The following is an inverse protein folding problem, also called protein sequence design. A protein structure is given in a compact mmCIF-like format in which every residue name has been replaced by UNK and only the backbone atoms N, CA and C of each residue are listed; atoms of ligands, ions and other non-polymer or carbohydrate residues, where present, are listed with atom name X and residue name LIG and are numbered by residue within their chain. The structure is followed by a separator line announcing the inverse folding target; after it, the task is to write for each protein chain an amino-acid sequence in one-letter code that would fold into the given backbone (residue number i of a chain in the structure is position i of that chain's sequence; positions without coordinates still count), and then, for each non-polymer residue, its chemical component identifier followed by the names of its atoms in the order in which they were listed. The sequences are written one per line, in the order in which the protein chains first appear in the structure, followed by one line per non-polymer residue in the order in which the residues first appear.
data_IF_800943958814
#
_entry.id   IF_800943958814
#
_cell.length_a   1.000
_cell.length_b   1.000
_cell.length_c   1.000
_cell.angle_alpha   90.00
_cell.angle_beta   90.00
_cell.angle_gamma   90.00
#
_symmetry.space_group_name_H-M   'P 1'
#
loop_
_entity.id
_entity.type
_entity.pdbx_description
1 polymer ?
#
# COMPACT_ATOMS: atom_id res chain seq x y z
N UNK A 1 -15.67 -11.97 2.49
CA UNK A 1 -16.03 -11.00 2.47
C UNK A 1 -16.80 -10.44 1.14
N UNK A 2 -17.78 -9.87 0.98
CA UNK A 2 -18.58 -9.26 -0.56
C UNK A 2 -17.65 -8.12 -0.55
N UNK A 3 -17.00 -8.25 -1.68
CA UNK A 3 -16.11 -6.88 -2.23
C UNK A 3 -17.06 -5.69 -2.44
N UNK A 4 -18.13 -6.22 -2.69
CA UNK A 4 -19.26 -4.91 -2.81
C UNK A 4 -19.43 -3.95 -1.69
N UNK A 5 -19.54 -4.73 -0.43
CA UNK A 5 -20.07 -3.75 0.76
C UNK A 5 -19.15 -3.06 1.59
N UNK A 6 -18.83 -2.25 1.21
CA UNK A 6 -18.17 -0.82 1.54
C UNK A 6 -18.05 -0.43 2.97
N UNK A 7 -16.97 -0.14 3.83
CA UNK A 7 -17.50 0.86 5.13
C UNK A 7 -16.33 2.04 5.11
N UNK A 8 -16.55 2.67 3.70
CA UNK A 8 -15.81 3.50 3.49
C UNK A 8 -16.72 4.79 2.93
N UNK A 9 -16.74 6.05 2.82
CA UNK A 9 -17.78 6.38 1.69
C UNK A 9 -17.42 6.47 0.47
N UNK A 10 -16.34 5.85 -0.42
CA UNK A 10 -15.55 5.57 -1.70
C UNK A 10 -16.17 4.29 -2.36
N UNK A 11 -16.51 3.88 -3.26
CA UNK A 11 -16.62 2.76 -4.10
C UNK A 11 -15.44 2.51 -4.43
N UNK A 12 -14.99 1.04 -3.65
CA UNK A 12 -13.82 0.13 -4.65
C UNK A 12 -12.84 0.72 -6.58
N UNK A 13 -14.35 1.25 -7.05
CA UNK A 13 -13.71 1.43 -8.44
C UNK A 13 -12.95 3.25 -8.13
N UNK A 14 -13.78 4.04 -7.18
CA UNK A 14 -13.52 5.27 -6.62
C UNK A 14 -11.65 5.40 -6.09
N UNK A 15 -11.76 3.93 -5.46
CA UNK A 15 -10.43 3.69 -4.90
C UNK A 15 -9.13 3.38 -5.81
N UNK A 16 -9.58 2.62 -6.85
CA UNK A 16 -8.74 2.26 -8.00
C UNK A 16 -7.85 3.17 -8.78
N UNK A 17 -8.36 4.75 -8.83
CA UNK A 17 -8.44 6.02 -9.44
C UNK A 17 -7.37 6.43 -8.81
N UNK A 18 -7.31 6.71 -7.33
CA UNK A 18 -6.26 7.24 -6.40
C UNK A 18 -5.19 6.38 -6.32
N UNK A 19 -5.15 5.39 -6.23
CA UNK A 19 -3.89 4.45 -6.35
C UNK A 19 -3.19 4.59 -8.03
N UNK A 20 -3.77 4.48 -8.86
CA UNK A 20 -2.98 4.93 -10.04
C UNK A 20 -2.49 6.17 -10.17
N UNK A 21 -2.89 7.00 -9.48
CA UNK A 21 -2.49 8.79 -8.85
C UNK A 21 -1.16 8.22 -8.30
N UNK A 22 -1.57 8.11 -6.95
CA UNK A 22 -0.13 7.76 -6.10
C UNK A 22 1.01 6.79 -7.00
N UNK A 23 0.26 5.89 -7.22
CA UNK A 23 2.00 4.79 -8.44
C UNK A 23 2.45 5.62 -9.52
N UNK A 24 1.86 6.46 -10.08
CA UNK A 24 2.45 7.59 -10.97
C UNK A 24 3.28 8.54 -10.59
N UNK A 25 2.79 9.15 -9.29
CA UNK A 25 3.24 10.03 -8.75
C UNK A 25 4.87 9.63 -8.13
N UNK A 26 5.02 8.45 -7.40
CA UNK A 26 5.79 7.78 -7.00
C UNK A 26 7.46 7.50 -7.90
N UNK A 27 6.28 6.63 -9.30
CA UNK A 27 7.50 6.83 -10.48
C UNK A 27 7.70 7.71 -10.85
N UNK A 28 7.25 8.83 -11.02
CA UNK A 28 7.80 10.64 -11.61
C UNK A 28 8.78 10.39 -10.56
N UNK A 29 8.05 10.65 -9.34
CA UNK A 29 9.64 11.12 -8.09
C UNK A 29 10.48 10.48 -8.38
N UNK A 30 10.47 8.79 -8.07
CA UNK A 30 11.41 7.83 -8.24
C UNK A 30 12.65 7.84 -9.27
N UNK A 31 11.99 8.46 -10.55
CA UNK A 31 12.76 8.38 -12.03
C UNK A 31 13.46 9.76 -11.92
N UNK A 32 13.06 10.95 -11.60
CA UNK A 32 13.56 12.02 -11.64
C UNK A 32 14.33 11.89 -10.34
N UNK A 33 14.52 12.18 -9.73
CA UNK A 33 15.55 11.92 -8.26
C UNK A 33 16.03 10.77 -8.12
N UNK A 34 16.41 9.76 -9.24
CA UNK A 34 17.32 7.82 -8.97
C UNK A 34 18.54 8.41 -8.24
N UNK A 35 19.14 9.49 -8.52
CA UNK A 35 20.48 9.57 -8.07
C UNK A 35 20.47 9.80 -6.93
N UNK A 36 19.68 10.86 -6.44
CA UNK A 36 19.41 11.17 -4.74
C UNK A 36 18.58 9.92 -3.99
N UNK A 37 18.32 9.27 -4.39
CA UNK A 37 17.55 7.97 -3.77
C UNK A 37 18.69 6.80 -3.64
N UNK A 38 19.29 6.91 -4.60
CA UNK A 38 20.38 5.45 -4.81
C UNK A 38 21.28 5.21 -3.41
N UNK A 39 21.86 6.41 -3.11
CA UNK A 39 22.43 6.46 -1.54
C UNK A 39 21.60 5.97 -0.51
N UNK A 40 20.19 6.22 -0.99
CA UNK A 40 18.82 5.12 0.73
C UNK A 40 18.33 4.28 0.31
N UNK A 41 19.13 3.15 -1.02
CA UNK A 41 18.50 2.49 -1.14
C UNK A 41 18.01 1.40 -0.01
N UNK A 42 19.33 1.19 0.58
CA UNK A 42 19.97 0.39 1.88
C UNK A 42 18.65 0.36 2.75
N UNK A 43 17.92 1.51 3.08
CA UNK A 43 17.68 2.23 4.01
C UNK A 43 16.23 2.35 3.94
N UNK A 44 15.65 2.53 2.58
CA UNK A 44 14.14 2.34 2.00
C UNK A 44 13.70 0.83 1.85
N UNK A 45 14.84 0.18 1.60
CA UNK A 45 14.34 -1.51 1.62
C UNK A 45 14.45 -2.61 3.03
N UNK A 46 14.84 -1.80 4.09
CA UNK A 46 14.69 -1.38 5.27
C UNK A 46 13.45 -1.82 5.66
N UNK A 47 12.99 -0.27 5.53
CA UNK A 47 11.85 0.64 5.99
C UNK A 47 10.51 -0.36 5.11
N UNK A 48 10.80 -1.15 3.74
CA UNK A 48 9.84 -1.66 2.87
C UNK A 48 9.59 -2.97 3.68
N UNK A 49 10.73 -4.05 3.88
CA UNK A 49 10.82 -4.74 4.15
C UNK A 49 10.00 -5.45 5.73
N UNK A 50 10.08 -4.09 6.76
CA UNK A 50 9.98 -3.71 8.18
C UNK A 50 7.95 -3.93 7.97
N UNK A 51 7.76 -2.42 7.30
CA UNK A 51 6.29 -2.55 6.21
C UNK A 51 5.51 -3.70 6.17
N UNK A 52 6.34 -4.19 4.90
CA UNK A 52 5.26 -5.78 4.02
C UNK A 52 4.94 -6.85 5.18
N UNK A 53 6.52 -6.84 6.17
CA UNK A 53 6.10 -8.08 7.32
C UNK A 53 4.69 -7.44 8.04
N UNK A 54 4.34 -6.36 8.49
CA UNK A 54 3.50 -5.63 9.43
C UNK A 54 1.91 -5.80 8.73
N UNK A 55 2.34 -5.30 7.26
CA UNK A 55 1.37 -5.18 6.72
C UNK A 55 0.44 -7.07 6.55
N UNK A 56 1.14 -7.67 5.81
CA UNK A 56 0.96 -9.27 5.94
C UNK A 56 0.28 -9.49 7.31
N UNK A 57 0.86 -9.33 8.58
CA UNK A 57 0.48 -9.41 9.63
C UNK A 57 -0.87 -9.07 10.57
N UNK A 58 -1.07 -7.56 10.00
CA UNK A 58 -2.64 -6.95 10.40
C UNK A 58 -3.30 -7.30 8.90
N UNK A 59 -2.92 -7.91 7.95
CA UNK A 59 -4.18 -8.23 6.94
C UNK A 59 -4.39 -9.64 7.64
N UNK A 60 -4.04 -10.64 8.34
CA UNK A 60 -4.00 -11.86 8.31
C UNK A 60 -4.78 -11.69 9.94
N UNK A 61 -4.79 -10.70 10.67
CA UNK A 61 -5.33 -10.29 12.01
C UNK A 61 -6.67 -9.56 11.55
N UNK A 62 -6.64 -8.98 10.68
CA UNK A 62 -8.33 -8.42 10.39
C UNK A 62 -9.23 -9.53 9.80
N UNK A 63 -8.35 -10.80 8.73
CA UNK A 63 -8.93 -11.20 8.29
C UNK A 63 -9.77 -12.47 9.01
N UNK A 64 -8.92 -12.82 10.00
CA UNK A 64 -9.10 -13.58 11.11
C UNK A 64 -10.70 -13.05 11.89
N UNK A 65 -10.08 -12.00 12.06
CA UNK A 65 -11.76 -11.38 13.08
C UNK A 65 -12.99 -11.13 12.50
N UNK A 66 -12.83 -11.00 11.46
CA UNK A 66 -14.27 -10.59 10.49
C UNK A 66 -14.55 -12.30 10.45
N UNK A 67 -13.92 -13.29 10.71
CA UNK A 67 -14.66 -14.67 10.42
C UNK A 67 -15.06 -15.51 11.26
N UNK A 68 -14.60 -14.77 12.69
CA UNK A 68 -15.36 -14.97 14.09
C UNK A 68 -16.56 -13.86 14.81
N UNK A 69 -17.02 -13.08 13.77
CA UNK A 69 -18.00 -12.25 13.66
C UNK A 69 -18.96 -12.60 12.92
#
# INVERSE_FOLDING_TARGET
MNFFKIKTSWSNAEFSIIKLCMASAYILIGSYFHDFFKNYYPLLFVIFGITLVWFVYLWQTKMKKEKQE
#
